data_IF_205046002806
#
_entry.id   IF_205046002806
#
_cell.length_a   1.000
_cell.length_b   1.000
_cell.length_c   1.000
_cell.angle_alpha   90.00
_cell.angle_beta   90.00
_cell.angle_gamma   90.00
#
_symmetry.space_group_name_H-M   'P 1'
#
loop_
_entity.id
_entity.type
_entity.pdbx_description
1 polymer ?
#
# COMPACT_ATOMS: atom_id res chain seq x y z
N UNK A 1 54.07 28.22 -27.03
CA UNK A 1 53.44 30.20 -26.59
C UNK A 1 52.84 30.05 -25.95
N UNK A 2 52.84 31.12 -24.51
CA UNK A 2 52.29 31.05 -23.94
C UNK A 2 50.51 31.51 -23.52
N UNK A 3 49.95 31.53 -22.49
CA UNK A 3 49.09 32.32 -21.93
C UNK A 3 47.74 32.25 -21.78
N UNK A 4 47.05 31.43 -21.16
CA UNK A 4 46.20 32.04 -20.00
C UNK A 4 45.03 33.54 -19.99
N UNK A 5 43.71 33.39 -19.81
CA UNK A 5 42.96 34.14 -18.76
C UNK A 5 41.93 34.60 -18.99
N UNK A 6 40.63 34.39 -18.94
CA UNK A 6 39.75 35.22 -18.03
C UNK A 6 39.05 36.19 -18.64
N UNK A 7 37.70 35.78 -18.12
CA UNK A 7 36.34 36.86 -17.85
C UNK A 7 35.74 38.24 -18.28
N UNK A 8 34.55 37.90 -18.54
CA UNK A 8 33.43 39.29 -18.10
C UNK A 8 32.49 40.27 -19.36
N UNK A 9 31.51 39.68 -19.40
CA UNK A 9 30.76 41.07 -19.58
C UNK A 9 29.53 40.89 -18.94
N UNK A 10 28.79 41.93 -18.67
CA UNK A 10 27.53 42.11 -17.66
C UNK A 10 26.35 42.66 -19.07
N UNK A 11 25.00 42.58 -18.82
CA UNK A 11 24.18 43.35 -19.66
C UNK A 11 23.19 44.13 -18.90
N UNK A 12 22.38 45.57 -18.97
CA UNK A 12 21.72 46.11 -17.89
C UNK A 12 20.53 45.73 -17.75
N UNK A 13 19.61 46.22 -16.89
CA UNK A 13 18.14 47.06 -16.36
C UNK A 13 17.86 48.14 -17.12
N UNK A 14 16.53 48.03 -18.24
CA UNK A 14 15.94 49.22 -18.52
C UNK A 14 14.55 49.48 -17.55
N UNK A 15 14.59 51.41 -17.08
CA UNK A 15 13.63 51.91 -16.59
C UNK A 15 12.74 52.70 -17.22
N UNK A 16 11.88 53.10 -16.93
CA UNK A 16 11.31 54.37 -17.81
C UNK A 16 10.01 54.09 -18.49
N UNK A 17 8.50 54.58 -18.62
CA UNK A 17 8.38 55.70 -17.59
C UNK A 17 6.67 55.59 -18.15
N UNK A 18 5.86 56.17 -17.06
CA UNK A 18 4.71 57.09 -17.40
C UNK A 18 3.87 57.47 -16.32
N UNK A 19 4.09 59.14 -15.83
CA UNK A 19 2.75 59.09 -14.90
C UNK A 19 1.89 59.62 -15.49
N UNK A 20 0.42 59.60 -15.24
CA UNK A 20 -0.29 61.23 -15.19
C UNK A 20 -1.64 60.70 -14.29
N UNK A 21 -1.91 61.89 -13.46
CA UNK A 21 -2.83 62.15 -12.84
C UNK A 21 -4.42 61.87 -13.04
N UNK A 22 -5.26 62.08 -11.68
CA UNK A 22 -6.50 61.77 -11.03
C UNK A 22 -6.88 63.33 -11.64
N UNK A 23 -8.52 63.20 -12.40
CA UNK A 23 -9.46 63.49 -11.17
C UNK A 23 -10.96 63.65 -12.12
N UNK A 24 -12.00 63.29 -11.49
CA UNK A 24 -13.48 63.88 -11.59
C UNK A 24 -14.05 62.78 -12.09
N UNK A 25 -15.68 62.85 -11.21
CA UNK A 25 -16.78 62.42 -11.22
C UNK A 25 -17.52 62.63 -12.31
N UNK A 26 -18.44 61.01 -13.05
CA UNK A 26 -19.74 61.36 -13.26
C UNK A 26 -20.36 59.80 -13.65
N UNK A 27 -21.49 59.44 -13.21
CA UNK A 27 -22.62 58.28 -13.75
C UNK A 27 -23.44 58.45 -14.38
N UNK A 28 -23.59 56.94 -15.16
CA UNK A 28 -24.14 56.39 -14.71
C UNK A 28 -24.79 54.98 -15.16
N UNK A 29 -25.22 53.66 -14.23
CA UNK A 29 -26.22 52.62 -14.81
C UNK A 29 -25.37 51.20 -15.12
N UNK A 30 -26.12 50.07 -14.27
CA UNK A 30 -26.33 48.91 -14.93
C UNK A 30 -25.41 47.86 -15.25
N UNK A 31 -25.31 46.96 -14.20
CA UNK A 31 -25.42 45.18 -14.44
C UNK A 31 -24.92 44.95 -13.46
N UNK A 32 -25.72 43.56 -12.99
CA UNK A 32 -25.34 43.04 -11.61
C UNK A 32 -24.81 41.12 -12.45
N UNK A 33 -23.22 41.64 -11.82
CA UNK A 33 -23.20 39.90 -11.71
C UNK A 33 -23.47 38.97 -11.16
N UNK A 34 -24.79 38.47 -11.49
CA UNK A 34 -25.22 37.04 -10.97
C UNK A 34 -24.18 35.98 -11.25
N UNK A 35 -23.10 35.69 -11.25
CA UNK A 35 -22.48 34.65 -11.12
C UNK A 35 -21.62 33.78 -9.93
N UNK A 36 -22.85 33.26 -9.19
CA UNK A 36 -22.93 32.43 -8.51
C UNK A 36 -21.79 31.41 -9.04
N UNK A 37 -20.48 31.18 -9.02
CA UNK A 37 -19.31 30.24 -9.36
C UNK A 37 -19.68 29.18 -8.23
N UNK A 38 -20.23 28.42 -8.57
CA UNK A 38 -20.09 26.95 -7.70
C UNK A 38 -19.11 26.49 -7.83
N UNK A 39 -17.98 27.04 -7.04
CA UNK A 39 -16.42 26.13 -6.82
C UNK A 39 -17.73 25.10 -5.89
N UNK A 40 -17.37 23.82 -6.72
CA UNK A 40 -16.86 22.37 -6.31
C UNK A 40 -15.94 22.55 -5.42
N UNK A 41 -15.15 23.37 -4.30
CA UNK A 41 -14.76 22.61 -3.52
C UNK A 41 -14.77 21.94 -2.96
N UNK A 42 -13.86 20.48 -3.03
CA UNK A 42 -13.86 19.55 -2.47
C UNK A 42 -13.67 19.71 -1.30
N UNK A 43 -14.51 19.41 0.11
CA UNK A 43 -13.95 20.12 1.55
C UNK A 43 -12.79 19.67 2.03
N UNK A 44 -11.94 19.80 2.25
CA UNK A 44 -10.57 19.68 2.14
C UNK A 44 -10.77 20.23 4.05
N UNK A 45 -11.47 20.32 4.21
CA UNK A 45 -11.51 20.56 5.58
C UNK A 45 -12.11 19.59 6.47
N UNK A 46 -12.02 18.86 7.36
CA UNK A 46 -12.66 17.68 8.01
C UNK A 46 -13.70 18.30 8.14
N UNK A 47 -15.01 17.31 7.92
CA UNK A 47 -16.08 18.13 8.55
C UNK A 47 -16.16 17.39 9.84
N UNK A 48 -16.34 18.97 10.84
CA UNK A 48 -16.47 19.19 12.02
C UNK A 48 -17.11 18.02 12.78
N UNK A 49 -18.03 17.42 12.73
CA UNK A 49 -18.92 16.45 13.22
C UNK A 49 -18.89 15.26 12.86
N UNK A 50 -17.54 14.54 12.12
CA UNK A 50 -17.35 13.73 11.83
C UNK A 50 -15.77 13.70 11.64
N UNK A 51 -15.49 12.24 12.06
CA UNK A 51 -13.69 11.99 12.28
C UNK A 51 -13.25 11.96 11.02
N UNK A 52 -11.96 11.47 11.05
CA UNK A 52 -11.40 11.40 9.80
C UNK A 52 -11.36 9.53 9.74
N UNK A 53 -11.70 9.31 8.53
CA UNK A 53 -11.96 7.80 8.39
C UNK A 53 -10.81 7.11 7.75
N UNK A 54 -10.02 6.66 8.56
CA UNK A 54 -8.59 6.00 8.23
C UNK A 54 -9.03 4.24 7.57
N UNK A 55 -8.01 3.94 6.34
CA UNK A 55 -8.14 2.62 6.15
C UNK A 55 -6.43 2.35 6.45
N UNK A 56 -6.38 0.79 6.50
CA UNK A 56 -4.86 -0.06 6.26
C UNK A 56 -5.52 -0.69 5.20
N UNK A 57 -4.55 -0.86 4.55
CA UNK A 57 -4.16 -1.86 3.27
C UNK A 57 -3.11 -2.51 2.95
N UNK A 58 -3.55 -4.13 3.21
CA UNK A 58 -2.46 -5.25 3.48
C UNK A 58 -1.76 -5.94 2.41
N UNK A 59 -1.15 -6.43 1.72
CA UNK A 59 -0.51 -6.90 0.65
C UNK A 59 0.57 -7.90 1.12
N UNK A 60 0.82 -8.89 1.73
CA UNK A 60 2.15 -9.36 2.53
C UNK A 60 2.91 -9.43 2.06
N UNK A 61 4.20 -9.12 1.85
CA UNK A 61 5.17 -9.12 1.10
C UNK A 61 5.78 -11.04 1.26
N UNK A 62 6.48 -10.69 0.01
CA UNK A 62 6.85 -12.57 -0.32
C UNK A 62 6.32 -13.55 -0.78
N UNK A 63 4.66 -13.39 -0.43
CA UNK A 63 3.49 -14.37 -0.61
C UNK A 63 2.90 -14.60 -2.39
N UNK A 64 3.50 -14.34 -3.60
CA UNK A 64 3.34 -14.06 -4.64
C UNK A 64 1.69 -13.71 -4.51
N UNK A 65 1.06 -12.42 -4.39
CA UNK A 65 0.16 -12.11 -4.33
C UNK A 65 -0.14 -11.22 -5.89
N UNK A 66 -1.76 -11.80 -6.36
CA UNK A 66 -1.68 -11.85 -7.70
C UNK A 66 -1.91 -9.86 -8.13
N UNK A 67 -2.11 -9.22 -6.82
CA UNK A 67 -2.15 -7.52 -6.85
C UNK A 67 -1.23 -7.47 -6.22
N UNK A 68 -0.10 -6.41 -5.83
CA UNK A 68 0.89 -6.32 -4.98
C UNK A 68 2.00 -7.46 -4.85
N UNK A 69 1.94 -8.49 -5.69
CA UNK A 69 3.47 -9.47 -5.87
C UNK A 69 4.16 -9.31 -6.60
N UNK A 70 4.06 -8.18 -7.05
CA UNK A 70 5.10 -7.33 -8.32
C UNK A 70 5.50 -5.96 -7.92
N UNK A 71 6.92 -5.49 -8.14
CA UNK A 71 6.76 -4.25 -7.46
C UNK A 71 6.04 -2.80 -8.16
N UNK A 72 5.15 -2.39 -7.69
CA UNK A 72 4.26 -1.38 -7.41
C UNK A 72 3.09 -1.40 -8.11
N UNK A 73 2.69 -2.86 -8.46
CA UNK A 73 1.42 -3.45 -9.22
C UNK A 73 -0.08 -3.17 -8.05
N UNK A 74 0.42 -3.15 -6.83
CA UNK A 74 -0.58 -2.57 -5.99
C UNK A 74 -0.88 -1.55 -5.98
N UNK A 75 0.35 -0.29 -6.50
CA UNK A 75 0.14 1.32 -6.07
C UNK A 75 -1.02 2.19 -6.79
N UNK A 76 -1.80 1.25 -8.21
CA UNK A 76 -2.92 1.72 -8.54
C UNK A 76 -4.08 1.31 -7.41
N UNK A 77 -4.12 0.76 -7.01
CA UNK A 77 -5.10 0.09 -5.93
C UNK A 77 -4.92 1.20 -4.65
N UNK A 78 -3.34 1.25 -4.19
CA UNK A 78 -3.92 2.52 -2.93
C UNK A 78 -3.66 3.74 -3.28
N UNK A 79 -3.46 4.04 -4.92
CA UNK A 79 -4.06 5.43 -5.19
C UNK A 79 -5.49 5.98 -5.67
N UNK A 80 -6.17 4.38 -5.76
CA UNK A 80 -7.32 5.00 -5.70
C UNK A 80 -8.02 5.06 -4.21
N UNK A 81 -7.77 3.72 -3.72
CA UNK A 81 -7.97 4.14 -1.75
C UNK A 81 -8.51 5.44 -1.23
N UNK A 82 -6.69 5.72 -1.50
CA UNK A 82 -6.20 7.20 -0.92
C UNK A 82 -7.60 8.37 -1.35
N UNK A 83 -7.86 7.96 -2.64
CA UNK A 83 -8.94 9.09 -2.91
C UNK A 83 -10.25 9.05 -2.00
N UNK A 84 -10.78 7.57 -1.78
CA UNK A 84 -12.25 7.62 -1.10
C UNK A 84 -11.98 8.06 0.23
N UNK A 85 -10.58 7.62 1.20
CA UNK A 85 -10.65 7.48 2.37
C UNK A 85 -9.80 9.16 2.97
N UNK A 86 -9.83 9.33 4.22
CA UNK A 86 -9.19 10.33 4.39
C UNK A 86 -7.55 10.02 4.97
N UNK A 87 -7.36 8.71 5.52
CA UNK A 87 -5.91 8.37 5.83
C UNK A 87 -5.86 6.90 5.00
N UNK A 88 -4.91 6.63 4.67
CA UNK A 88 -4.40 5.21 4.11
C UNK A 88 -3.08 5.03 4.91
N UNK A 89 -3.31 4.30 5.27
CA UNK A 89 -1.68 3.57 5.88
C UNK A 89 -1.50 2.18 5.09
N UNK A 90 -0.39 1.89 4.93
CA UNK A 90 -0.14 0.62 3.56
C UNK A 90 1.54 1.15 3.98
N UNK A 91 2.46 -0.46 3.05
CA UNK A 91 3.49 -1.08 3.53
C UNK A 91 4.35 -0.49 2.09
N UNK A 92 5.38 -0.54 2.22
CA UNK A 92 6.89 -0.57 1.13
C UNK A 92 6.26 -1.64 0.58
N UNK A 93 6.02 -2.63 -0.11
CA UNK A 93 5.67 -3.68 -0.65
C UNK A 93 4.71 -3.34 -1.44
N UNK A 94 3.57 -2.33 -1.04
CA UNK A 94 2.71 -1.76 -1.80
C UNK A 94 2.75 -0.44 -2.37
N UNK A 95 3.78 0.39 -1.90
CA UNK A 95 3.73 2.13 -2.35
C UNK A 95 5.32 2.17 -2.75
N UNK A 96 5.87 1.38 -3.20
CA UNK A 96 7.30 1.24 -3.93
C UNK A 96 6.79 0.67 -5.16
N UNK A 97 7.44 1.18 -5.87
CA UNK A 97 7.94 0.68 -7.66
C UNK A 97 9.11 1.01 -8.30
N UNK A 98 10.20 0.35 -7.38
CA UNK A 98 11.64 0.80 -7.79
C UNK A 98 11.86 2.44 -8.39
N UNK A 99 12.24 2.64 -9.10
CA UNK A 99 12.60 3.77 -9.86
C UNK A 99 11.01 4.93 -9.71
N UNK A 100 10.04 4.27 -10.13
CA UNK A 100 8.67 4.69 -9.73
C UNK A 100 7.99 5.26 -8.45
N UNK A 101 7.88 6.29 -8.73
CA UNK A 101 6.85 6.40 -7.15
C UNK A 101 5.77 7.51 -7.30
N UNK A 102 4.40 7.55 -6.63
CA UNK A 102 3.44 8.55 -6.89
C UNK A 102 3.20 9.25 -5.55
N UNK A 103 3.15 10.70 -5.46
CA UNK A 103 2.67 11.23 -4.60
C UNK A 103 1.49 11.23 -3.92
N UNK A 104 1.30 10.59 -3.21
CA UNK A 104 -0.50 11.03 -2.48
C UNK A 104 -0.23 11.42 -0.47
N UNK A 105 -0.68 12.64 -0.38
CA UNK A 105 -0.76 13.11 0.65
C UNK A 105 -0.98 12.90 2.03
N UNK A 106 -1.97 11.94 1.39
CA UNK A 106 -2.83 11.19 2.97
C UNK A 106 -2.30 10.06 3.15
N UNK A 107 -1.51 9.15 2.74
CA UNK A 107 -0.76 8.07 2.51
C UNK A 107 0.12 7.90 3.75
N UNK A 108 0.41 7.32 4.18
CA UNK A 108 1.15 7.02 5.98
C UNK A 108 1.87 5.47 5.33
N UNK A 109 3.40 5.80 4.67
CA UNK A 109 4.40 4.71 4.68
C UNK A 109 4.63 4.11 6.10
N UNK A 110 4.34 2.99 6.38
CA UNK A 110 4.74 2.10 7.50
C UNK A 110 5.29 0.61 7.36
N UNK A 111 6.58 0.52 7.79
CA UNK A 111 6.94 -0.63 7.45
C UNK A 111 6.28 -1.75 8.66
N UNK A 112 6.59 -3.46 7.24
CA UNK A 112 5.69 -4.39 8.02
C UNK A 112 5.25 -4.74 9.55
N UNK A 113 6.57 -5.02 10.40
CA UNK A 113 6.68 -4.55 11.32
C UNK A 113 5.82 -3.93 12.42
N UNK A 114 6.59 -2.63 11.84
CA UNK A 114 5.29 -1.45 12.45
C UNK A 114 4.12 -1.37 12.43
N UNK A 115 3.78 -1.52 11.35
CA UNK A 115 2.22 -2.08 11.08
C UNK A 115 1.37 -3.09 12.05
N UNK A 116 2.41 -4.08 12.44
CA UNK A 116 1.80 -5.05 13.25
C UNK A 116 1.76 -4.68 14.53
N UNK A 117 2.65 -3.58 15.09
CA UNK A 117 2.95 -3.42 16.45
C UNK A 117 2.05 -2.22 16.47
N UNK A 118 1.46 -1.26 15.41
CA UNK A 118 0.37 -0.84 15.54
C UNK A 118 -0.67 -1.03 15.89
N UNK A 119 -0.97 -2.35 14.78
CA UNK A 119 -2.57 -2.99 14.97
C UNK A 119 -2.36 -3.72 16.40
N UNK A 120 -1.62 -4.24 16.84
CA UNK A 120 -1.49 -5.03 18.20
C UNK A 120 -1.93 -3.20 19.66
N UNK A 121 -1.96 -2.24 18.98
CA UNK A 121 -1.63 -0.75 19.54
C UNK A 121 -0.68 -0.85 20.64
N UNK A 122 0.35 -1.77 20.57
CA UNK A 122 1.66 -1.18 21.03
C UNK A 122 2.29 0.29 20.53
N UNK A 123 2.28 0.45 19.55
CA UNK A 123 2.83 1.46 18.71
C UNK A 123 1.56 2.85 18.63
N UNK A 124 1.64 4.02 17.93
CA UNK A 124 1.09 5.15 17.56
C UNK A 124 1.63 5.36 16.00
N UNK A 125 1.41 5.66 15.58
CA UNK A 125 2.08 6.11 14.14
C UNK A 125 1.56 7.61 14.51
N UNK A 126 3.28 8.29 14.65
CA UNK A 126 3.00 10.04 14.66
C UNK A 126 3.46 10.33 13.16
N UNK A 127 2.62 11.30 12.35
CA UNK A 127 2.52 11.79 11.04
C UNK A 127 3.88 13.16 11.09
N UNK A 128 4.16 13.13 10.47
CA UNK A 128 5.47 14.35 10.31
C UNK A 128 4.99 15.06 8.86
N UNK A 129 5.62 16.19 8.65
CA UNK A 129 6.25 17.07 7.54
C UNK A 129 7.23 16.71 7.11
N UNK A 130 8.74 15.98 7.82
CA UNK A 130 9.61 15.53 6.70
C UNK A 130 10.65 15.28 7.92
N UNK A 131 11.11 13.57 7.46
CA UNK A 131 12.27 13.32 8.07
C UNK A 131 13.61 13.40 7.85
N UNK A 132 14.24 12.90 8.78
CA UNK A 132 16.07 13.35 8.27
C UNK A 132 16.55 11.99 7.82
N UNK A 133 16.28 11.52 6.45
CA UNK A 133 16.96 10.37 5.95
C UNK A 133 18.75 9.75 6.15
N UNK A 134 19.07 8.31 6.62
CA UNK A 134 20.41 8.12 6.31
C UNK A 134 20.36 6.87 5.61
N UNK A 135 21.37 6.91 4.96
CA UNK A 135 21.75 5.58 4.10
C UNK A 135 22.56 4.67 4.89
N UNK A 136 22.38 3.29 4.83
CA UNK A 136 23.05 2.41 4.81
C UNK A 136 23.61 1.74 3.45
N UNK A 137 24.91 1.63 3.04
CA UNK A 137 25.09 0.49 2.06
C UNK A 137 25.71 -1.00 2.49
N UNK A 138 25.49 -1.67 2.22
CA UNK A 138 26.58 -2.93 2.85
C UNK A 138 27.33 -3.07 1.78
N UNK A 139 28.36 -3.58 2.51
CA UNK A 139 29.99 -3.28 2.24
C UNK A 139 30.46 -4.69 1.15
N UNK A 140 29.22 -5.65 0.74
CA UNK A 140 29.40 -6.34 -0.31
C UNK A 140 28.63 -5.79 -1.73
N UNK A 141 28.54 -4.52 -1.61
CA UNK A 141 27.84 -4.14 -2.89
C UNK A 141 29.60 -3.21 -3.64
N UNK A 142 29.49 -4.28 -4.71
CA UNK A 142 30.82 -3.73 -5.59
C UNK A 142 30.26 -2.58 -5.90
N UNK A 143 31.65 -1.88 -6.49
CA UNK A 143 32.16 -0.10 -6.81
C UNK A 143 31.50 0.92 -7.58
N UNK A 144 30.93 -0.03 -8.55
CA UNK A 144 29.70 0.58 -9.86
C UNK A 144 28.70 0.81 -9.31
N UNK A 145 28.42 -0.86 -8.72
CA UNK A 145 26.96 -0.63 -8.27
C UNK A 145 26.38 0.49 -7.01
N UNK A 146 27.94 0.79 -6.24
CA UNK A 146 27.75 1.48 -4.79
C UNK A 146 27.40 2.73 -5.50
N UNK A 147 28.34 3.30 -6.58
CA UNK A 147 28.25 4.64 -7.45
C UNK A 147 26.71 4.92 -7.72
N UNK A 148 26.35 3.95 -8.51
CA UNK A 148 24.77 3.74 -8.78
C UNK A 148 24.02 4.21 -8.08
N UNK A 149 23.64 3.80 -6.41
CA UNK A 149 23.14 3.78 -5.88
C UNK A 149 23.21 5.51 -4.80
N UNK A 150 24.76 5.87 -4.80
CA UNK A 150 25.15 7.32 -4.49
C UNK A 150 24.65 8.28 -5.38
N UNK A 151 24.26 7.99 -6.58
CA UNK A 151 24.05 8.82 -7.75
C UNK A 151 22.34 9.12 -7.57
N UNK A 152 21.72 8.35 -7.07
CA UNK A 152 20.34 8.52 -7.13
C UNK A 152 19.99 9.21 -5.74
N UNK A 153 20.86 8.77 -4.73
CA UNK A 153 21.03 9.88 -3.71
C UNK A 153 20.82 10.94 -3.83
N UNK A 154 21.74 11.57 -4.74
CA UNK A 154 22.59 13.11 -5.18
C UNK A 154 21.43 13.53 -5.91
N UNK A 155 20.42 12.48 -7.08
CA UNK A 155 19.87 12.48 -7.87
C UNK A 155 18.12 13.12 -7.12
N UNK A 156 18.40 12.60 -6.23
CA UNK A 156 16.88 12.65 -5.40
C UNK A 156 16.65 13.96 -4.45
N UNK A 157 18.13 14.07 -3.71
CA UNK A 157 18.42 15.25 -3.18
C UNK A 157 17.89 16.65 -3.96
N UNK A 158 18.72 16.63 -5.67
CA UNK A 158 18.78 18.01 -5.80
C UNK A 158 17.42 18.09 -6.60
N UNK A 159 16.92 16.69 -7.33
CA UNK A 159 15.80 17.13 -8.02
C UNK A 159 14.38 16.60 -7.52
N UNK A 160 14.37 15.98 -6.59
CA UNK A 160 13.19 16.26 -5.18
C UNK A 160 13.13 16.74 -3.98
N UNK A 161 14.25 16.78 -3.81
CA UNK A 161 14.37 17.89 -2.55
C UNK A 161 14.29 17.27 -1.28
N UNK A 162 15.24 15.10 -1.74
CA UNK A 162 14.80 14.82 -0.86
C UNK A 162 16.04 14.63 0.37
N UNK A 163 15.38 14.47 2.22
CA UNK A 163 15.94 15.12 3.19
C UNK A 163 16.89 13.63 3.41
N UNK A 164 18.04 13.46 2.37
CA UNK A 164 18.97 12.33 2.74
C UNK A 164 20.34 12.64 3.40
N UNK A 165 20.59 12.56 4.90
CA UNK A 165 21.19 13.85 5.28
C UNK A 165 22.75 12.49 5.07
N UNK A 166 22.91 11.91 5.51
CA UNK A 166 23.91 11.06 5.46
C UNK A 166 24.09 9.52 4.80
N UNK A 167 25.34 8.86 4.60
CA UNK A 167 24.96 7.53 4.48
C UNK A 167 26.42 7.04 5.29
N UNK A 168 26.51 5.39 5.21
CA UNK A 168 27.47 4.85 5.95
C UNK A 168 27.73 3.75 5.24
N UNK A 169 28.89 2.82 5.28
CA UNK A 169 28.87 1.93 4.74
C UNK A 169 29.31 1.02 6.06
N UNK A 170 28.38 -0.36 5.89
CA UNK A 170 28.61 -1.87 6.76
C UNK A 170 30.48 -1.60 6.92
N UNK A 171 30.56 -2.38 8.34
CA UNK A 171 31.55 -2.72 8.47
C UNK A 171 32.13 -4.53 7.94
N UNK A 172 31.23 -4.91 7.42
CA UNK A 172 31.13 -6.34 6.88
C UNK A 172 29.89 -6.45 5.59
N UNK A 173 30.75 -7.12 4.67
CA UNK A 173 29.51 -7.83 3.92
C UNK A 173 28.31 -8.46 4.71
N UNK A 174 27.13 -8.01 3.76
CA UNK A 174 25.75 -8.58 4.71
C UNK A 174 25.73 -9.88 4.60
N UNK A 175 26.29 -10.71 3.50
CA UNK A 175 25.69 -11.76 2.92
C UNK A 175 24.74 -12.53 2.78
N UNK A 176 23.39 -11.61 1.84
CA UNK A 176 22.07 -12.39 1.85
C UNK A 176 21.97 -13.07 1.13
N UNK A 177 20.89 -14.49 1.56
CA UNK A 177 20.81 -15.64 1.06
C UNK A 177 19.37 -15.53 1.48
N UNK A 178 18.69 -15.91 0.33
CA UNK A 178 16.92 -16.20 0.05
C UNK A 178 16.85 -17.46 -0.41
N UNK A 179 15.39 -17.75 -0.22
CA UNK A 179 14.98 -18.97 -0.46
C UNK A 179 13.74 -18.96 -0.37
N UNK A 180 12.66 -20.25 -1.12
CA UNK A 180 11.46 -20.17 -0.59
C UNK A 180 11.21 -21.82 -0.09
N UNK A 181 10.73 -20.85 1.36
CA UNK A 181 10.54 -21.76 2.41
C UNK A 181 9.16 -23.13 1.43
N UNK A 182 9.66 -24.74 1.74
CA UNK A 182 8.94 -25.72 0.98
C UNK A 182 7.45 -26.27 1.04
N UNK A 183 6.88 -25.47 2.68
CA UNK A 183 6.15 -26.28 3.03
C UNK A 183 4.88 -24.50 3.17
N UNK A 184 5.48 -23.61 3.27
CA UNK A 184 4.60 -22.51 3.01
C UNK A 184 4.36 -22.26 1.97
N UNK A 185 5.35 -22.30 0.82
CA UNK A 185 5.34 -21.66 -0.24
C UNK A 185 5.88 -19.82 -0.44
N UNK A 186 6.50 -19.49 1.13
CA UNK A 186 6.65 -17.95 0.98
C UNK A 186 8.23 -18.05 0.73
N UNK A 187 8.57 -16.71 -0.11
CA UNK A 187 9.86 -16.88 -0.49
C UNK A 187 10.40 -16.24 1.28
N UNK A 188 11.79 -16.46 1.58
CA UNK A 188 12.08 -15.77 2.84
C UNK A 188 13.78 -15.73 2.88
N UNK A 189 14.44 -15.63 3.63
CA UNK A 189 15.63 -15.80 3.67
C UNK A 189 16.52 -14.61 4.87
N UNK A 190 17.55 -14.58 5.17
CA UNK A 190 18.33 -14.30 6.51
C UNK A 190 19.99 -13.15 5.48
N UNK A 191 20.14 -12.49 6.58
CA UNK A 191 21.55 -11.85 6.78
C UNK A 191 22.44 -12.53 7.35
N UNK A 192 24.01 -12.98 7.21
CA UNK A 192 25.00 -13.35 7.49
C UNK A 192 25.40 -12.99 9.07
N UNK A 193 25.42 -11.31 8.96
CA UNK A 193 26.32 -10.66 9.52
C UNK A 193 24.75 -9.03 9.86
N UNK A 194 23.87 -9.75 10.77
CA UNK A 194 23.09 -8.58 11.18
C UNK A 194 23.41 -7.75 12.50
N UNK A 195 24.39 -8.13 12.90
CA UNK A 195 25.76 -6.90 13.92
C UNK A 195 26.13 -6.10 12.99
N UNK A 196 26.44 -6.21 11.79
CA UNK A 196 27.12 -5.16 11.31
C UNK A 196 26.54 -3.45 10.81
N UNK A 197 25.11 -4.27 10.32
CA UNK A 197 24.04 -3.71 9.86
C UNK A 197 23.26 -2.71 10.81
N UNK A 198 23.53 -3.52 12.70
CA UNK A 198 22.44 -2.47 13.51
C UNK A 198 23.93 -1.47 14.16
N UNK A 199 25.13 -2.26 14.10
CA UNK A 199 26.18 -1.22 14.25
C UNK A 199 26.05 0.39 13.24
N UNK A 200 26.10 0.04 11.90
CA UNK A 200 25.68 1.33 10.75
C UNK A 200 24.39 1.62 11.02
N UNK A 201 23.77 1.59 11.51
CA UNK A 201 22.11 2.09 12.00
C UNK A 201 22.50 2.89 13.03
N UNK A 202 23.27 2.20 13.89
CA UNK A 202 23.49 2.76 15.13
C UNK A 202 24.30 3.87 15.30
N UNK A 203 25.50 4.05 14.91
CA UNK A 203 26.02 4.94 13.97
C UNK A 203 25.30 6.09 13.40
N UNK A 204 24.50 5.99 12.36
CA UNK A 204 24.02 7.15 11.44
C UNK A 204 22.57 7.74 12.86
N UNK A 205 21.90 6.97 13.70
CA UNK A 205 21.08 7.20 14.36
C UNK A 205 22.01 8.40 16.07
N UNK A 206 23.19 8.37 16.17
CA UNK A 206 23.56 8.68 17.43
C UNK A 206 24.55 9.59 16.91
N UNK A 207 24.82 9.67 15.85
CA UNK A 207 26.02 11.01 15.53
C UNK A 207 25.07 11.93 14.45
N UNK A 208 24.68 11.04 13.49
CA UNK A 208 24.32 12.43 12.25
C UNK A 208 22.77 12.55 13.27
N UNK A 209 21.77 11.92 13.93
CA UNK A 209 20.59 12.45 14.47
C UNK A 209 19.40 11.85 13.25
N UNK A 210 19.54 10.73 12.67
CA UNK A 210 18.63 10.41 12.11
C UNK A 210 17.39 9.58 12.64
N UNK A 211 16.13 10.04 11.76
CA UNK A 211 15.03 9.89 12.32
C UNK A 211 14.44 8.32 11.28
N UNK A 212 14.82 8.16 10.38
CA UNK A 212 14.56 7.10 9.42
C UNK A 212 15.59 6.77 8.58
N UNK A 213 15.53 5.29 7.73
CA UNK A 213 16.98 4.38 7.32
C UNK A 213 16.54 4.30 6.31
N UNK A 214 17.13 4.71 5.13
CA UNK A 214 17.36 3.56 4.12
C UNK A 214 18.27 2.26 4.39
N UNK A 215 18.10 0.98 3.90
CA UNK A 215 19.24 0.18 4.19
C UNK A 215 18.78 -0.55 2.48
N UNK A 216 20.76 0.02 2.37
CA UNK A 216 20.78 -1.69 0.47
C UNK A 216 21.65 -2.45 0.59
N UNK A 217 21.31 -4.07 0.83
CA UNK A 217 21.80 -4.58 0.43
C UNK A 217 21.98 -4.92 -0.86
N UNK A 218 23.58 -5.98 -0.73
CA UNK A 218 24.02 -6.69 -1.74
C UNK A 218 23.14 -8.05 -1.99
N UNK A 219 22.59 -8.35 -2.62
CA UNK A 219 21.55 -9.52 -2.74
C UNK A 219 22.12 -10.35 -4.00
N UNK A 220 22.25 -11.70 -3.66
CA UNK A 220 23.07 -12.99 -5.30
C UNK A 220 22.28 -12.56 -6.31
N UNK A 221 22.62 -12.87 -7.28
CA UNK A 221 22.44 -12.42 -8.63
C UNK A 221 21.85 -13.61 -8.76
N UNK A 222 20.72 -13.99 -9.25
CA UNK A 222 19.67 -14.87 -9.86
C UNK A 222 20.24 -15.32 -10.87
N UNK A 223 20.12 -16.90 -11.33
CA UNK A 223 19.84 -17.33 -12.85
C UNK A 223 19.33 -17.03 -13.17
N UNK A 224 18.90 -16.72 -14.64
CA UNK A 224 17.63 -16.61 -15.55
C UNK A 224 16.55 -17.46 -15.32
N UNK A 225 16.82 -18.80 -14.95
CA UNK A 225 15.80 -19.55 -14.83
C UNK A 225 15.20 -19.31 -13.23
N UNK A 226 15.43 -18.87 -12.19
CA UNK A 226 15.13 -18.43 -11.20
C UNK A 226 14.07 -17.18 -11.03
N UNK A 227 14.13 -16.47 -12.41
CA UNK A 227 13.44 -15.40 -12.19
C UNK A 227 12.38 -15.04 -13.46
N UNK A 228 12.51 -16.04 -14.55
CA UNK A 228 11.79 -15.84 -15.72
C UNK A 228 9.87 -16.09 -15.35
N UNK A 229 9.63 -16.68 -14.33
CA UNK A 229 8.48 -16.97 -14.20
C UNK A 229 7.52 -15.49 -13.77
N UNK A 230 8.81 -15.16 -12.64
CA UNK A 230 8.22 -13.42 -11.85
C UNK A 230 8.55 -12.44 -13.37
N UNK A 231 9.61 -12.65 -14.03
CA UNK A 231 9.25 -11.54 -15.08
C UNK A 231 8.52 -11.90 -15.91
N UNK A 232 8.06 -13.21 -16.33
CA UNK A 232 6.42 -13.23 -16.80
C UNK A 232 5.55 -12.72 -16.40
N UNK A 233 5.29 -12.17 -15.18
CA UNK A 233 4.47 -12.10 -13.97
C UNK A 233 3.57 -13.33 -12.97
N UNK A 234 4.61 -14.20 -13.04
CA UNK A 234 3.76 -15.49 -12.25
C UNK A 234 4.72 -15.86 -11.41
N UNK A 235 4.61 -16.79 -10.14
CA UNK A 235 5.22 -16.86 -9.34
C UNK A 235 5.58 -15.91 -7.95
N UNK A 236 6.34 -16.19 -7.68
CA UNK A 236 7.09 -15.57 -6.29
C UNK A 236 7.80 -14.26 -6.32
N UNK A 237 8.43 -12.84 -5.67
CA UNK A 237 9.34 -12.55 -5.42
C UNK A 237 9.97 -13.37 -4.72
N UNK A 238 11.61 -13.64 -5.31
CA UNK A 238 12.34 -14.58 -4.09
C UNK A 238 12.96 -13.18 -2.99
N UNK A 239 13.09 -12.06 -3.61
CA UNK A 239 14.09 -11.03 -2.89
C UNK A 239 12.98 -10.60 -1.57
N UNK A 240 11.64 -10.27 -1.97
CA UNK A 240 11.04 -9.30 -0.85
C UNK A 240 11.13 -10.33 0.21
N UNK A 241 10.94 -11.73 0.76
CA UNK A 241 10.85 -12.00 1.76
C UNK A 241 12.35 -11.67 2.76
N UNK A 242 13.61 -11.65 2.45
CA UNK A 242 14.81 -10.98 3.19
C UNK A 242 15.19 -9.88 3.57
N UNK A 243 13.47 -8.80 2.17
CA UNK A 243 13.80 -7.55 2.54
C UNK A 243 13.67 -7.03 3.75
N UNK A 244 11.94 -7.53 3.81
CA UNK A 244 11.40 -7.97 4.77
C UNK A 244 12.33 -8.03 6.04
N UNK A 245 12.83 -9.05 5.84
CA UNK A 245 13.91 -9.52 7.42
C UNK A 245 14.96 -7.94 7.70
N UNK A 246 15.41 -7.74 6.55
CA UNK A 246 16.28 -6.22 7.29
C UNK A 246 15.70 -5.20 7.40
N UNK A 247 14.67 -4.87 7.04
CA UNK A 247 13.65 -3.31 7.38
C UNK A 247 12.96 -3.89 8.89
N UNK A 248 12.54 -5.09 9.11
CA UNK A 248 12.20 -6.02 10.58
C UNK A 248 13.37 -5.82 11.22
N UNK A 249 14.03 -6.12 11.32
CA UNK A 249 15.55 -5.98 12.27
C UNK A 249 16.13 -4.39 12.51
N UNK A 250 15.97 -3.38 11.35
CA UNK A 250 16.20 -2.21 12.00
C UNK A 250 14.91 -1.37 13.06
N UNK A 251 13.80 -2.05 11.95
CA UNK A 251 12.47 -1.23 12.82
C UNK A 251 12.52 -2.04 14.31
N UNK A 252 12.50 -3.33 14.40
CA UNK A 252 12.49 -3.79 16.27
C UNK A 252 13.11 -3.41 16.81
N UNK A 253 14.58 -2.86 16.56
CA UNK A 253 16.05 -2.45 17.38
C UNK A 253 15.11 -0.99 17.65
N UNK A 254 15.63 -0.10 16.63
CA UNK A 254 15.58 0.99 16.68
C UNK A 254 14.60 2.37 16.71
N UNK A 255 13.56 1.15 16.34
CA UNK A 255 12.01 1.92 16.46
C UNK A 255 11.49 3.47 15.86
N UNK A 256 12.89 3.21 14.31
CA UNK A 256 12.02 4.22 13.76
C UNK A 256 12.17 3.79 12.39
N UNK A 257 11.48 4.51 11.21
CA UNK A 257 10.80 4.32 9.95
C UNK A 257 12.10 3.74 9.14
N UNK A 258 11.68 2.25 8.78
CA UNK A 258 13.29 1.97 8.08
C UNK A 258 12.25 1.03 6.72
N UNK A 259 13.10 1.22 5.46
CA UNK A 259 12.81 0.67 4.83
C UNK A 259 14.04 -0.10 3.46
N UNK A 260 13.88 -1.08 2.39
CA UNK A 260 14.75 -1.62 1.91
C UNK A 260 14.78 -1.36 0.66
N UNK A 261 16.13 -1.22 -0.07
CA UNK A 261 16.31 -1.52 -1.85
C UNK A 261 17.20 -2.50 -2.04
N UNK A 262 16.91 -3.46 -2.35
CA UNK A 262 17.89 -4.28 -2.81
C UNK A 262 19.03 -3.89 -3.88
N UNK A 263 20.00 -4.11 -3.77
CA UNK A 263 21.61 -3.93 -4.64
C UNK A 263 21.47 -5.54 -5.58
N UNK A 264 21.44 -5.14 -7.10
CA UNK A 264 21.47 -6.33 -7.91
C UNK A 264 22.27 -6.17 -8.90
N UNK A 265 22.61 -6.75 -10.02
CA UNK A 265 23.73 -6.91 -11.41
C UNK A 265 21.79 -6.73 -11.62
N UNK A 266 21.84 -5.81 -12.84
CA UNK A 266 20.89 -5.54 -14.25
C UNK A 266 20.65 -6.80 -14.65
N UNK A 267 19.61 -7.59 -15.01
CA UNK A 267 19.50 -8.40 -15.45
C UNK A 267 19.65 -8.37 -17.38
N UNK A 268 19.69 -9.44 -18.11
CA UNK A 268 19.75 -8.90 -19.52
C UNK A 268 18.66 -8.92 -19.65
N UNK A 269 18.68 -7.58 -21.06
CA UNK A 269 17.50 -7.10 -21.51
C UNK A 269 16.71 -8.64 -22.35
N UNK A 270 15.24 -7.89 -22.07
CA UNK A 270 14.15 -9.21 -22.59
C UNK A 270 13.20 -7.95 -23.24
N UNK A 271 12.24 -8.72 -24.39
CA UNK A 271 11.25 -8.44 -24.94
C UNK A 271 10.17 -9.34 -24.41
N UNK A 272 10.11 -10.00 -23.86
CA UNK A 272 9.69 -10.93 -23.19
C UNK A 272 9.32 -10.63 -21.89
N UNK A 273 8.57 -9.13 -21.31
CA UNK A 273 8.31 -8.66 -19.85
C UNK A 273 7.22 -8.21 -19.95
N UNK A 274 6.72 -8.84 -18.71
CA UNK A 274 5.07 -8.82 -18.27
C UNK A 274 5.07 -7.18 -18.01
N UNK A 275 4.44 -5.99 -18.14
CA UNK A 275 4.05 -4.85 -17.52
C UNK A 275 4.25 -4.63 -16.25
N UNK A 276 3.81 -5.49 -15.42
CA UNK A 276 3.81 -5.40 -13.73
C UNK A 276 5.19 -5.12 -13.36
N UNK A 277 6.45 -6.38 -13.83
CA UNK A 277 7.44 -6.45 -13.54
C UNK A 277 8.61 -5.49 -13.76
N UNK A 278 8.11 -4.66 -15.30
CA UNK A 278 8.36 -3.60 -15.86
C UNK A 278 9.12 -2.87 -15.30
N UNK A 279 8.61 -2.31 -13.95
CA UNK A 279 9.01 -1.17 -13.53
C UNK A 279 10.36 -0.81 -12.68
N UNK A 280 10.87 -2.60 -12.36
CA UNK A 280 12.13 -2.84 -11.95
C UNK A 280 13.15 -2.90 -13.10
N UNK A 281 12.93 -2.92 -14.68
CA UNK A 281 14.01 -2.74 -15.75
C UNK A 281 14.50 -1.16 -15.73
N UNK A 282 13.39 -0.21 -15.23
CA UNK A 282 13.33 1.31 -15.54
C UNK A 282 14.52 2.05 -14.76
N UNK A 283 15.94 1.24 -14.53
CA UNK A 283 16.92 2.15 -13.75
C UNK A 283 17.61 1.08 -13.21
N UNK A 284 18.82 1.28 -12.33
CA UNK A 284 19.97 0.32 -11.89
C UNK A 284 20.15 0.31 -10.54
N UNK A 285 18.58 0.74 -9.95
CA UNK A 285 18.49 0.67 -8.54
C UNK A 285 16.38 0.97 -8.45
N UNK A 286 16.38 0.19 -6.98
CA UNK A 286 14.81 0.49 -6.45
C UNK A 286 14.67 1.50 -5.69
N UNK A 287 16.13 1.87 -5.72
CA UNK A 287 16.00 3.02 -3.86
C UNK A 287 15.53 4.55 -4.43
N UNK A 288 15.06 4.85 -5.47
CA UNK A 288 13.73 6.41 -5.23
C UNK A 288 12.88 6.16 -4.57
N UNK A 289 11.83 5.39 -4.63
CA UNK A 289 10.61 5.20 -4.07
C UNK A 289 10.68 4.81 -2.73
N UNK A 290 11.80 4.44 -2.25
CA UNK A 290 11.91 3.89 -0.62
C UNK A 290 12.51 5.46 -0.37
N UNK A 291 13.26 6.16 -0.91
CA UNK A 291 13.36 7.64 -0.13
C UNK A 291 12.42 8.31 -0.52
N UNK A 292 11.49 8.74 -1.15
CA UNK A 292 10.49 9.33 -1.58
C UNK A 292 9.41 8.60 -0.13
N UNK A 293 9.23 7.50 0.14
CA UNK A 293 8.32 6.89 1.64
C UNK A 293 9.01 7.19 2.46
N UNK A 294 10.00 7.60 2.81
CA UNK A 294 11.26 7.35 4.11
C UNK A 294 10.85 8.81 4.15
N UNK A 295 10.85 9.34 3.49
CA UNK A 295 10.89 10.98 3.29
C UNK A 295 9.50 11.89 4.39
N UNK A 296 8.54 10.83 4.54
CA UNK A 296 7.80 11.19 5.51
C UNK A 296 6.52 10.45 6.13
N UNK A 297 7.37 9.15 6.06
CA UNK A 297 7.24 7.90 6.87
C UNK A 297 6.75 8.35 8.36
N UNK A 298 5.51 8.44 9.07
CA UNK A 298 5.45 8.50 10.28
C UNK A 298 6.52 7.80 11.40
N UNK A 299 6.52 8.23 12.01
CA UNK A 299 7.54 8.13 13.19
C UNK A 299 6.63 7.10 14.26
N UNK A 300 7.09 6.46 14.80
CA UNK A 300 6.69 5.18 16.11
C UNK A 300 6.71 5.71 17.15
N UNK A 301 5.73 5.32 18.04
CA UNK A 301 5.40 5.76 19.24
C UNK A 301 4.86 5.06 20.43
N UNK A 302 5.84 4.74 21.28
CA UNK A 302 5.66 3.44 22.33
C UNK A 302 4.76 3.92 22.85
N UNK A 303 3.67 3.05 23.33
CA UNK A 303 2.55 3.49 24.17
C UNK A 303 2.93 2.95 25.85
N UNK A 304 4.13 3.77 26.17
CA UNK A 304 4.00 3.64 27.86
C UNK A 304 3.82 5.67 28.43
N UNK A 305 2.95 5.88 29.00
CA UNK A 305 3.02 7.20 29.74
C UNK A 305 2.10 8.67 28.80
N UNK A 306 1.02 8.43 29.48
CA UNK A 306 0.55 10.12 29.78
C UNK A 306 0.11 11.15 28.76
N UNK A 307 1.10 11.03 27.81
CA UNK A 307 1.23 12.34 26.77
C UNK A 307 1.29 11.24 25.43
N UNK A 308 0.31 10.84 24.97
CA UNK A 308 -0.36 10.85 23.16
C UNK A 308 -0.74 12.18 23.06
N UNK A 309 0.59 13.29 21.89
CA UNK A 309 0.41 14.26 21.78
C UNK A 309 -0.76 14.21 20.71
N UNK A 310 -1.28 15.63 20.74
CA UNK A 310 -2.87 15.93 19.42
C UNK A 310 -1.98 15.48 18.22
N UNK A 311 -2.54 14.67 17.59
CA UNK A 311 -2.40 14.33 16.40
C UNK A 311 -1.68 12.25 15.92
N UNK A 312 -1.27 12.22 16.88
CA UNK A 312 -0.82 10.62 16.74
C UNK A 312 -1.77 9.98 16.20
N UNK A 313 -1.79 8.83 15.30
CA UNK A 313 -3.29 7.86 14.98
C UNK A 313 -2.79 6.64 15.88
N UNK A 314 -3.96 5.70 16.28
CA UNK A 314 -4.20 5.01 17.29
C UNK A 314 -4.68 3.68 16.45
N UNK A 315 -3.97 2.70 16.12
CA UNK A 315 -5.18 1.20 16.24
C UNK A 315 -6.50 1.55 16.20
N UNK A 316 -7.08 1.94 17.21
CA UNK A 316 -8.79 2.44 17.14
C UNK A 316 -9.24 3.35 16.46
N UNK A 317 -8.28 4.22 15.62
CA UNK A 317 -8.72 4.76 14.66
C UNK A 317 -8.56 4.26 13.09
N UNK A 318 -8.47 3.17 13.29
CA UNK A 318 -8.74 2.48 11.86
C UNK A 318 -10.08 2.24 11.79
N UNK A 319 -10.76 2.31 10.55
CA UNK A 319 -12.23 2.27 10.08
C UNK A 319 -12.21 0.79 9.43
N UNK A 320 -11.53 0.38 8.50
CA UNK A 320 -11.63 -1.12 7.90
C UNK A 320 -9.68 -1.27 7.08
N UNK A 321 -9.71 -2.52 7.27
CA UNK A 321 -8.60 -3.42 6.79
C UNK A 321 -8.86 -4.04 5.20
N UNK A 322 -8.14 -3.10 4.63
CA UNK A 322 -7.96 -4.93 3.00
C UNK A 322 -7.03 -5.47 2.88
N UNK A 323 -7.31 -7.04 2.71
CA UNK A 323 -6.45 -7.34 2.59
C UNK A 323 -6.49 -8.74 1.47
N UNK A 324 -5.59 -9.54 0.92
CA UNK A 324 -6.00 -10.75 -0.01
C UNK A 324 -6.83 -11.83 0.87
N UNK A 325 -7.79 -12.68 -0.22
CA UNK A 325 -8.90 -13.40 0.90
C UNK A 325 -8.20 -14.75 1.18
N UNK A 326 -6.80 -15.25 1.54
CA UNK A 326 -6.29 -16.45 2.30
C UNK A 326 -5.03 -15.76 3.04
N UNK A 327 -4.79 -14.62 3.10
CA UNK A 327 -3.95 -13.59 4.04
C UNK A 327 -3.71 -13.40 5.55
N UNK A 328 -5.50 -13.67 5.44
CA UNK A 328 -5.48 -12.70 7.67
C UNK A 328 -4.82 -13.83 8.00
N UNK A 329 -3.94 -14.28 8.31
CA UNK A 329 -3.04 -14.91 9.05
C UNK A 329 -2.25 -13.60 9.81
N UNK A 330 -1.84 -12.84 8.88
CA UNK A 330 -0.54 -12.17 9.91
C UNK A 330 -0.76 -11.57 10.91
N UNK A 331 -0.39 -11.14 11.82
CA UNK A 331 0.21 -10.30 13.29
C UNK A 331 -1.08 -9.15 13.42
N UNK A 332 -0.67 -8.05 12.02
CA UNK A 332 -1.25 -6.99 11.90
C UNK A 332 -2.88 -7.44 11.68
N UNK A 333 -2.89 -8.28 11.09
CA UNK A 333 -4.70 -8.85 10.67
C UNK A 333 -5.49 -9.47 11.19
N UNK A 334 -4.75 -10.14 12.35
CA UNK A 334 -4.99 -11.22 13.80
C UNK A 334 -5.51 -9.94 14.75
N UNK A 335 -4.68 -9.10 14.73
CA UNK A 335 -4.55 -8.20 16.21
C UNK A 335 -6.07 -7.08 15.60
N UNK A 336 -6.29 -6.57 14.03
CA UNK A 336 -7.56 -5.93 14.00
C UNK A 336 -8.73 -6.63 13.89
N UNK A 337 -8.70 -7.84 13.62
CA UNK A 337 -9.77 -8.87 13.47
C UNK A 337 -10.46 -8.95 15.07
N UNK A 338 -9.00 -9.06 15.76
CA UNK A 338 -9.51 -9.19 17.66
C UNK A 338 -9.15 -7.67 18.82
N UNK A 339 -9.83 -7.19 17.76
CA UNK A 339 -9.83 -5.61 18.76
C UNK A 339 -11.45 -5.28 19.43
N UNK A 340 -10.90 -5.04 20.47
CA UNK A 340 -12.76 -5.07 21.43
C UNK A 340 -13.12 -3.73 21.68
N UNK A 341 -12.22 -2.41 21.11
CA UNK A 341 -12.64 -1.34 21.40
C UNK A 341 -13.48 -0.47 20.29
N UNK A 342 -12.94 -0.91 19.24
CA UNK A 342 -13.02 0.04 18.25
C UNK A 342 -12.60 -1.57 17.06
N UNK A 343 -13.58 -2.48 16.23
CA UNK A 343 -13.25 -3.47 15.69
C UNK A 343 -13.32 -2.67 13.94
N UNK A 344 -12.43 -2.29 13.26
CA UNK A 344 -12.19 -2.32 11.92
C UNK A 344 -13.27 -3.01 10.37
N UNK A 345 -13.84 -2.60 10.02
CA UNK A 345 -14.44 -3.29 8.40
C UNK A 345 -13.00 -3.80 8.49
N UNK A 346 -13.19 -5.29 8.30
CA UNK A 346 -11.99 -6.38 7.41
C UNK A 346 -12.89 -6.56 6.18
N UNK A 347 -11.91 -6.94 5.20
CA UNK A 347 -12.53 -6.65 3.24
C UNK A 347 -11.15 -7.79 2.81
N UNK A 348 -12.06 -8.65 2.94
CA UNK A 348 -10.96 -9.67 1.69
C UNK A 348 -11.46 -9.40 0.64
N UNK A 349 -10.04 -9.24 -0.06
CA UNK A 349 -10.11 -9.39 -2.07
C UNK A 349 -9.78 -10.70 -2.52
N UNK A 350 -10.97 -11.77 -2.87
CA UNK A 350 -11.00 -13.36 -3.98
C UNK A 350 -10.06 -13.21 -4.86
N UNK A 351 -10.39 -12.38 -5.64
CA UNK A 351 -9.27 -12.11 -6.95
C UNK A 351 -8.12 -11.74 -6.52
N UNK A 352 -7.35 -11.67 -5.38
CA UNK A 352 -6.47 -11.41 -4.97
C UNK A 352 -5.75 -12.22 -4.17
N UNK A 353 -5.09 -13.58 -4.58
CA UNK A 353 -4.62 -14.67 -4.32
C UNK A 353 -3.07 -14.60 -3.79
N UNK A 354 -2.97 -15.43 -3.39
CA UNK A 354 -1.62 -15.67 -2.71
C UNK A 354 -1.44 -17.62 -2.60
N UNK A 355 0.19 -17.56 -1.81
CA UNK A 355 0.19 -18.94 -1.99
C UNK A 355 -0.13 -19.13 -0.10
N UNK A 356 -0.90 -18.63 0.55
CA UNK A 356 -1.31 -18.66 1.49
C UNK A 356 -2.28 -19.26 1.71
N UNK A 357 -3.28 -19.65 2.94
CA UNK A 357 -4.13 -20.49 2.74
C UNK A 357 -5.58 -19.87 4.13
N UNK A 358 -4.76 -18.99 4.52
CA UNK A 358 -5.48 -18.46 6.27
C UNK A 358 -6.47 -17.32 5.57
N UNK A 359 -7.66 -17.96 5.47
CA UNK A 359 -9.24 -17.28 4.92
C UNK A 359 -9.86 -16.87 6.27
N UNK A 360 -10.61 -15.96 6.01
CA UNK A 360 -11.23 -15.43 7.38
C UNK A 360 -12.51 -16.11 8.08
N UNK A 361 -12.83 -17.66 7.13
CA UNK A 361 -13.41 -18.59 7.81
C UNK A 361 -12.85 -19.79 8.31
N UNK A 362 -11.48 -20.13 8.33
CA UNK A 362 -10.99 -20.59 8.70
C UNK A 362 -10.32 -20.19 10.21
N UNK A 363 -9.77 -19.06 10.09
CA UNK A 363 -9.98 -18.16 10.92
C UNK A 363 -10.54 -17.80 12.46
N UNK A 364 -12.10 -17.79 12.37
CA UNK A 364 -13.33 -17.42 12.90
C UNK A 364 -13.18 -15.65 12.35
N UNK A 365 -12.57 -15.26 11.35
CA UNK A 365 -12.82 -13.54 11.17
C UNK A 365 -13.86 -13.56 10.58
N UNK A 366 -14.76 -12.36 11.35
CA UNK A 366 -15.78 -11.99 10.94
C UNK A 366 -15.45 -10.45 9.62
N UNK A 367 -15.59 -10.77 8.39
CA UNK A 367 -14.63 -10.29 7.44
C UNK A 367 -16.05 -9.88 6.07
N UNK A 368 -16.09 -9.04 5.19
CA UNK A 368 -16.89 -8.41 4.27
C UNK A 368 -15.70 -8.96 2.68
N UNK A 369 -16.49 -10.42 2.59
CA UNK A 369 -15.80 -11.06 1.17
C UNK A 369 -16.00 -10.05 -0.01
N UNK A 370 -14.98 -9.71 -0.91
CA UNK A 370 -15.98 -9.04 -2.28
C UNK A 370 -14.33 -9.87 -3.56
N UNK A 371 -15.15 -9.47 -4.37
CA UNK A 371 -14.97 -10.53 -5.50
C UNK A 371 -13.62 -9.84 -6.45
N UNK A 372 -13.88 -8.46 -6.23
CA UNK A 372 -12.38 -7.56 -6.48
C UNK A 372 -12.35 -6.08 -5.69
N UNK A 373 -10.91 -5.63 -6.27
CA UNK A 373 -10.89 -4.20 -5.43
C UNK A 373 -11.48 -3.20 -6.25
N UNK A 374 -12.31 -2.88 -7.07
CA UNK A 374 -13.44 -2.13 -7.73
C UNK A 374 -14.49 -1.69 -6.33
N UNK A 375 -15.20 -3.57 -6.64
CA UNK A 375 -15.75 -3.71 -5.33
C UNK A 375 -15.23 -3.44 -4.03
N UNK A 376 -14.61 -3.57 -3.21
CA UNK A 376 -13.54 -3.35 -1.83
C UNK A 376 -13.55 -1.77 -1.62
N UNK A 377 -13.29 -1.28 -2.91
CA UNK A 377 -13.15 0.45 -2.91
C UNK A 377 -14.78 0.88 -2.70
N UNK A 378 -16.05 0.38 -3.43
CA UNK A 378 -17.03 0.66 -2.74
C UNK A 378 -17.80 0.39 -1.96
N UNK A 379 -17.08 -0.70 -1.38
CA UNK A 379 -17.71 -1.15 0.40
C UNK A 379 -16.90 -0.05 1.25
N UNK A 380 -15.91 0.33 0.96
CA UNK A 380 -15.37 1.47 2.31
C UNK A 380 -15.92 2.42 1.52
N UNK A 381 -16.01 3.16 0.26
CA UNK A 381 -16.68 4.54 0.30
C UNK A 381 -18.22 4.43 1.04
N UNK A 382 -18.89 3.49 0.97
CA UNK A 382 -20.35 3.12 1.39
C UNK A 382 -20.10 3.35 2.92
N UNK A 383 -19.19 2.62 3.53
CA UNK A 383 -18.90 2.51 4.89
C UNK A 383 -18.56 4.19 5.30
N UNK A 384 -17.55 4.63 4.95
CA UNK A 384 -17.00 5.86 4.68
C UNK A 384 -18.35 6.89 5.14
N UNK A 385 -19.24 6.66 4.22
CA UNK A 385 -20.51 7.71 4.09
C UNK A 385 -21.59 7.21 5.16
N UNK A 386 -21.16 5.95 6.04
CA UNK A 386 -22.25 5.90 7.08
C UNK A 386 -23.65 4.74 6.62
N UNK A 387 -23.27 4.08 5.46
CA UNK A 387 -24.27 3.45 4.69
C UNK A 387 -23.58 1.72 5.03
N UNK A 388 -24.63 0.87 5.50
CA UNK A 388 -24.74 -0.14 6.03
C UNK A 388 -24.48 -1.04 3.69
N UNK A 389 -23.02 -1.73 3.79
CA UNK A 389 -22.70 -1.66 2.14
C UNK A 389 -23.82 -3.08 1.71
N UNK A 390 -24.19 -3.69 2.35
CA UNK A 390 -25.26 -4.64 2.30
C UNK A 390 -26.34 -3.67 1.45
N UNK A 391 -27.13 -2.51 1.88
CA UNK A 391 -27.79 -2.23 1.26
C UNK A 391 -27.84 -1.60 -0.18
N UNK A 392 -26.34 -1.80 -1.09
CA UNK A 392 -26.12 -1.33 -1.89
C UNK A 392 -26.32 -2.79 -2.91
N UNK A 393 -26.57 -4.08 -2.36
CA UNK A 393 -26.98 -5.12 -3.00
C UNK A 393 -28.38 -5.27 -2.90
N UNK A 394 -28.77 -6.15 -4.18
CA UNK A 394 -30.15 -6.07 -4.78
C UNK A 394 -31.20 -7.15 -3.88
N UNK A 395 -30.74 -7.84 -3.08
CA UNK A 395 -31.13 -8.73 -2.37
C UNK A 395 -30.48 -9.16 -0.97
N UNK A 396 -30.07 -7.96 -0.40
CA UNK A 396 -29.12 -8.37 0.93
C UNK A 396 -29.75 -7.73 2.25
N UNK A 397 -30.66 -7.32 1.76
CA UNK A 397 -31.78 -6.54 2.91
C UNK A 397 -33.15 -6.83 3.17
N UNK A 398 -33.01 -7.49 4.06
CA UNK A 398 -34.56 -8.28 4.92
C UNK A 398 -35.04 -7.50 5.58
N UNK A 399 -36.33 -7.77 5.94
CA UNK A 399 -37.42 -7.38 7.09
C UNK A 399 -36.61 -7.43 8.36
N UNK A 400 -36.73 -5.95 9.22
CA UNK A 400 -36.31 -6.47 10.08
C UNK A 400 -36.72 -7.69 11.46
N UNK A 401 -35.90 -8.29 11.89
CA UNK A 401 -36.36 -9.23 12.95
C UNK A 401 -37.02 -8.70 14.61
N UNK A 402 -37.90 -9.14 14.86
CA UNK A 402 -38.61 -8.57 16.55
C UNK A 402 -37.87 -9.88 17.22
N UNK A 403 -36.99 -8.95 17.76
CA UNK A 403 -36.23 -10.20 19.22
C UNK A 403 -37.48 -10.77 20.03
N UNK A 404 -37.63 -11.76 20.13
CA UNK A 404 -38.49 -12.53 21.12
C UNK A 404 -37.97 -12.58 22.43
N UNK A 405 -38.45 -11.36 23.06
CA UNK A 405 -38.36 -11.68 24.34
C UNK A 405 -38.80 -12.45 25.45
N UNK A 406 -38.01 -13.64 25.86
CA UNK A 406 -38.36 -14.59 26.58
C UNK A 406 -38.73 -13.84 28.24
N UNK A 407 -40.28 -13.59 29.02
CA UNK A 407 -40.15 -12.81 29.99
C UNK A 407 -39.28 -14.18 30.58
N UNK A 408 -38.45 -13.66 32.07
CA UNK A 408 -38.37 -14.82 32.88
C UNK A 408 -39.36 -15.35 34.14
N UNK A 409 -40.40 -15.32 33.68
CA UNK A 409 -41.70 -16.05 33.83
C UNK A 409 -42.33 -16.73 33.37
N UNK A 410 -41.47 -17.91 32.79
CA UNK A 410 -41.72 -19.66 32.04
C UNK A 410 -43.15 -19.87 30.95
N UNK A 411 -43.50 -18.78 30.69
CA UNK A 411 -44.57 -18.65 29.80
C UNK A 411 -44.39 -18.18 28.46
N UNK A 412 -43.75 -18.81 27.75
CA UNK A 412 -44.07 -18.58 25.90
C UNK A 412 -44.92 -18.51 25.46
N UNK A 413 -45.02 -16.76 24.90
CA UNK A 413 -46.09 -15.96 24.65
C UNK A 413 -45.96 -16.23 22.84
N UNK A 414 -46.92 -17.26 22.45
CA UNK A 414 -47.09 -17.98 21.37
C UNK A 414 -47.54 -17.14 20.10
N UNK A 415 -46.49 -16.28 19.55
CA UNK A 415 -46.84 -15.68 18.23
C UNK A 415 -47.33 -16.43 17.43
N UNK A 416 -48.20 -16.70 16.72
CA UNK A 416 -48.73 -17.35 15.22
C UNK A 416 -48.39 -16.50 14.34
N UNK A 417 -47.94 -17.53 14.04
CA UNK A 417 -47.29 -17.24 12.55
C UNK A 417 -48.17 -17.72 11.51
N UNK A 418 -48.53 -16.69 10.45
CA UNK A 418 -49.61 -16.56 9.25
C UNK A 418 -49.04 -17.50 8.29
N UNK A 419 -49.54 -18.99 8.21
CA UNK A 419 -48.96 -19.15 7.14
C UNK A 419 -49.67 -18.59 5.44
N UNK A 420 -48.36 -18.15 4.57
CA UNK A 420 -49.28 -17.83 3.26
C UNK A 420 -47.68 -18.10 2.68
N UNK A 421 -48.02 -19.10 1.22
CA UNK A 421 -47.60 -19.43 0.06
C UNK A 421 -45.85 -19.67 0.10
N UNK A 422 -45.10 -21.15 0.69
CA UNK A 422 -44.53 -21.70 -0.85
C UNK A 422 -45.42 -22.87 -1.36
N UNK A 423 -45.75 -21.89 -2.67
CA UNK A 423 -45.83 -23.23 -3.49
C UNK A 423 -45.09 -23.35 -4.27
N UNK A 424 -44.54 -24.33 -5.07
CA UNK A 424 -43.23 -25.30 -5.87
C UNK A 424 -42.07 -25.31 -5.61
N UNK A 425 -41.84 -26.67 -4.82
CA UNK A 425 -41.22 -27.75 -5.06
C UNK A 425 -41.84 -28.80 -5.65
N UNK A 426 -41.86 -29.20 -7.16
CA UNK A 426 -41.45 -30.43 -7.62
C UNK A 426 -42.13 -30.61 -8.85
N UNK A 427 -41.33 -30.77 -9.98
CA UNK A 427 -41.81 -31.70 -11.15
C UNK A 427 -40.31 -31.82 -11.81
N UNK A 428 -39.01 -33.12 -11.70
CA UNK A 428 -38.69 -33.42 -12.49
C UNK A 428 -39.66 -34.69 -13.64
N UNK A 429 -39.74 -34.31 -15.12
CA UNK A 429 -39.92 -35.89 -15.71
C UNK A 429 -39.31 -35.68 -16.48
N UNK A 430 -38.63 -36.60 -16.84
CA UNK A 430 -37.95 -37.54 -17.95
C UNK A 430 -39.18 -37.83 -18.95
N UNK A 431 -39.29 -37.72 -20.55
CA UNK A 431 -40.65 -38.64 -21.19
C UNK A 431 -39.57 -38.88 -22.47
N UNK A 432 -39.33 -40.19 -22.60
CA UNK A 432 -38.53 -40.93 -24.05
C UNK A 432 -39.69 -40.99 -24.94
N UNK A 433 -39.22 -40.75 -26.93
CA UNK A 433 -40.21 -41.12 -27.21
C UNK A 433 -40.77 -40.54 -28.01
N UNK A 434 -40.74 -40.44 -29.89
CA UNK A 434 -39.92 -40.72 -30.62
C UNK A 434 -40.55 -40.28 -32.07
N UNK A 435 -39.88 -40.27 -33.20
CA UNK A 435 -40.01 -40.39 -34.56
C UNK A 435 -41.26 -39.90 -35.38
N UNK A 436 -40.61 -38.73 -36.41
CA UNK A 436 -40.77 -38.79 -37.68
C UNK A 436 -40.78 -37.48 -38.63
N UNK A 437 -39.17 -37.68 -39.29
CA UNK A 437 -38.81 -37.28 -40.25
C UNK A 437 -39.81 -37.06 -41.58
N UNK A 438 -38.59 -35.87 -41.93
CA UNK A 438 -38.32 -35.90 -43.33
C UNK A 438 -37.42 -34.23 -43.79
N UNK A 439 -36.35 -34.23 -44.13
CA UNK A 439 -35.74 -34.61 -45.40
C UNK A 439 -35.17 -32.87 -45.78
N UNK A 440 -33.83 -32.22 -46.66
CA UNK A 440 -33.21 -33.02 -47.49
C UNK A 440 -31.76 -32.65 -47.41
N UNK A 441 -30.80 -33.43 -48.19
CA UNK A 441 -29.55 -33.39 -48.71
C UNK A 441 -28.55 -32.08 -48.59
N UNK A 442 -27.43 -32.59 -48.68
CA UNK A 442 -26.03 -33.43 -49.35
C UNK A 442 -24.95 -33.64 -48.92
N UNK A 443 -24.82 -34.94 -49.29
CA UNK A 443 -23.43 -35.68 -49.03
C UNK A 443 -21.99 -34.55 -49.32
N UNK A 444 -20.82 -35.25 -48.30
CA UNK A 444 -19.29 -35.35 -49.13
C UNK A 444 -18.33 -35.90 -48.38
N UNK A 445 -18.15 -37.50 -48.57
CA UNK A 445 -17.25 -38.51 -47.70
C UNK A 445 -16.76 -38.30 -49.53
N UNK A 446 -15.19 -39.16 -50.02
CA UNK A 446 -14.51 -39.91 -49.63
C UNK A 446 -13.34 -39.68 -50.22
N UNK A 447 -12.01 -39.76 -49.83
CA UNK A 447 -11.46 -41.12 -49.25
C UNK A 447 -10.20 -40.96 -47.94
#
# INVERSE_FOLDING_TARGET
>A
GMALLRYSRPFPSFAGRNVFRRSHHSHPKSRPPNQLQISCSNSEYPNKFKRAYTSVMIVPTGVGASIGGFAGDALPVARTLASVVDCLISHPNVLNAAMLYWPMPNVLYVEGHALDQFAEGLWALQPVHQNKVGLVLDAGIEEELRIRHLQVVDATRASLGLPVVEYIVTDAPLQVEKWVDTKSGQSTGRIKHPDSLLRAVQTLVERSLVNAIAVVARFPDDDIEDIDDYRQGMGIDLLAGVEAVISHLVVKEFRIPCAHAPALSPPPLTMSLCPKSAAEEIGYTFLPCVLAGLSNAPQYLVKNSESLEKGCILANDVDSVLLPIDACGGDGALAFARSKRNKPLIITVEENETVLNDTPDKLGIEAVKVSNYWEAIGVIAAHKAGIDPNSLRRNRINNIQRTSFVPSNGYAVSSSRSFASLRNLQTRSMCVGGRMNLSFLVKGRDK
#
